data_IF_113512303203
#
_entry.id   IF_113512303203
#
_cell.length_a   1.000
_cell.length_b   1.000
_cell.length_c   1.000
_cell.angle_alpha   90.00
_cell.angle_beta   90.00
_cell.angle_gamma   90.00
#
_symmetry.space_group_name_H-M   'P 1'
#
loop_
_entity.id
_entity.type
_entity.pdbx_description
1 polymer ?
#
# COMPACT_ATOMS: atom_id res chain seq x y z
N UNK A 1 33.96 10.43 1.19
CA UNK A 1 34.72 9.82 2.42
C UNK A 1 33.61 9.34 3.30
N UNK A 2 34.05 7.85 3.36
CA UNK A 2 33.00 6.95 3.27
C UNK A 2 32.21 7.18 5.43
N UNK A 3 33.27 8.11 6.17
CA UNK A 3 33.14 8.52 7.23
C UNK A 3 31.79 9.52 7.30
N UNK A 4 32.02 10.53 6.22
CA UNK A 4 31.19 11.43 6.12
C UNK A 4 29.53 10.71 5.56
N UNK A 5 29.19 9.76 4.58
CA UNK A 5 28.50 9.10 4.67
C UNK A 5 27.58 8.21 5.50
N UNK A 6 28.94 7.85 6.61
CA UNK A 6 28.02 7.16 7.54
C UNK A 6 27.35 8.07 8.75
N UNK A 7 28.17 9.40 8.61
CA UNK A 7 27.55 10.77 9.49
C UNK A 7 25.94 10.71 8.99
N UNK A 8 25.68 11.00 7.56
CA UNK A 8 24.65 10.94 7.08
C UNK A 8 23.62 10.05 7.22
N UNK A 9 24.04 8.62 7.55
CA UNK A 9 22.97 7.15 7.76
C UNK A 9 22.54 7.57 9.26
N UNK A 10 21.28 8.38 9.80
CA UNK A 10 20.80 8.03 10.34
C UNK A 10 19.97 6.58 11.02
N UNK A 11 20.56 5.76 11.60
CA UNK A 11 20.13 4.39 12.24
C UNK A 11 18.77 4.60 12.30
N UNK A 12 17.91 5.51 12.96
CA UNK A 12 16.65 5.39 13.29
C UNK A 12 15.68 5.41 11.96
N UNK A 13 16.06 6.34 11.02
CA UNK A 13 15.36 6.07 9.88
C UNK A 13 15.55 4.88 8.62
N UNK A 14 16.75 3.86 9.26
CA UNK A 14 16.90 2.48 8.61
C UNK A 14 16.01 1.63 9.50
N UNK A 15 16.39 1.46 11.01
CA UNK A 15 15.47 0.50 11.15
C UNK A 15 13.53 0.84 11.09
N UNK A 16 13.45 2.20 10.58
CA UNK A 16 11.63 2.46 10.00
C UNK A 16 11.51 1.73 8.39
N UNK A 17 13.06 1.27 7.69
CA UNK A 17 12.44 0.09 6.62
C UNK A 17 11.74 -0.64 6.91
N UNK A 18 10.67 -1.62 6.34
CA UNK A 18 10.76 -2.28 6.31
C UNK A 18 10.03 -3.22 4.79
N UNK A 19 10.25 -2.32 4.26
CA UNK A 19 10.40 -2.87 2.15
C UNK A 19 10.91 -2.34 1.93
N UNK A 20 11.86 -3.36 0.94
CA UNK A 20 12.94 -4.06 0.54
C UNK A 20 12.75 -4.01 -0.97
N UNK A 21 13.84 -2.87 -1.68
CA UNK A 21 13.80 -3.52 -3.26
C UNK A 21 14.62 -4.29 -3.09
N UNK A 22 14.49 -5.51 -4.18
CA UNK A 22 15.65 -6.78 -4.49
C UNK A 22 16.85 -6.13 -5.32
N UNK A 23 17.88 -6.44 -4.82
CA UNK A 23 18.99 -5.58 -5.84
C UNK A 23 19.25 -6.58 -6.98
N UNK A 24 19.56 -5.44 -7.90
CA UNK A 24 19.67 -5.81 -9.38
C UNK A 24 19.78 -7.02 -9.88
N UNK A 25 21.47 -7.48 -8.83
CA UNK A 25 21.44 -9.27 -9.43
C UNK A 25 20.60 -10.10 -9.13
N UNK A 26 20.07 -9.73 -8.13
CA UNK A 26 19.01 -10.90 -7.40
C UNK A 26 18.09 -11.30 -8.55
N UNK A 27 16.60 -9.76 -8.93
CA UNK A 27 16.08 -9.50 -9.47
C UNK A 27 16.51 -10.26 -11.22
N UNK A 28 17.69 -9.72 -11.28
CA UNK A 28 18.73 -10.73 -12.80
C UNK A 28 18.02 -12.03 -12.93
N UNK A 29 18.59 -12.77 -11.62
CA UNK A 29 18.45 -14.48 -11.60
C UNK A 29 17.10 -14.69 -11.76
N UNK A 30 16.13 -13.93 -11.23
CA UNK A 30 14.53 -14.75 -11.64
C UNK A 30 13.26 -13.38 -11.38
N UNK A 31 13.59 -12.62 -12.40
CA UNK A 31 12.66 -11.33 -12.48
C UNK A 31 11.04 -11.75 -11.66
N UNK A 32 10.57 -12.42 -12.59
CA UNK A 32 9.20 -13.00 -12.16
C UNK A 32 9.37 -13.53 -10.51
N UNK A 33 9.77 -13.46 -9.97
CA UNK A 33 9.41 -13.86 -8.52
C UNK A 33 9.07 -12.68 -8.14
N UNK A 34 9.95 -11.38 -8.52
CA UNK A 34 9.76 -9.97 -7.61
C UNK A 34 8.52 -9.31 -8.26
N UNK A 35 8.41 -9.26 -9.69
CA UNK A 35 7.38 -8.33 -10.55
C UNK A 35 5.72 -9.16 -10.28
N UNK A 36 4.92 -7.77 -9.88
CA UNK A 36 3.50 -8.56 -9.53
C UNK A 36 3.34 -8.47 -11.19
N UNK A 37 1.72 -9.34 -11.49
CA UNK A 37 1.63 -10.11 -13.46
C UNK A 37 -0.37 -9.01 -13.24
N UNK A 38 -0.57 -9.29 -12.10
CA UNK A 38 -1.81 -8.48 -11.92
C UNK A 38 -2.27 -7.35 -10.71
N UNK A 39 -1.50 -7.09 -9.61
CA UNK A 39 -1.60 -5.63 -8.86
C UNK A 39 -0.17 -5.39 -8.39
N UNK A 40 -0.11 -3.60 -8.79
CA UNK A 40 0.48 -3.01 -8.12
C UNK A 40 0.14 -2.36 -6.81
N UNK A 41 0.77 -2.62 -6.30
CA UNK A 41 0.50 -1.77 -4.36
C UNK A 41 1.79 -1.38 -4.02
N UNK A 42 1.49 -0.05 -3.76
CA UNK A 42 2.99 1.03 -3.56
C UNK A 42 3.95 1.31 -4.69
N UNK A 43 5.07 2.18 -4.41
CA UNK A 43 5.59 2.87 -5.46
C UNK A 43 6.71 1.92 -6.11
N UNK A 44 7.45 0.58 -6.09
CA UNK A 44 8.33 0.17 -6.67
C UNK A 44 7.66 -0.29 -8.10
N UNK A 45 6.78 -0.44 -8.76
CA UNK A 45 5.86 -1.18 -9.78
C UNK A 45 4.85 -0.46 -10.43
N UNK A 46 5.45 1.60 -10.29
CA UNK A 46 4.24 2.29 -10.71
C UNK A 46 3.95 1.82 -12.50
N UNK A 47 2.97 2.15 -12.89
CA UNK A 47 2.47 1.97 -14.34
C UNK A 47 3.11 0.69 -15.55
N UNK A 48 3.13 -0.09 -14.62
CA UNK A 48 4.07 -1.11 -15.30
C UNK A 48 2.72 -1.73 -17.19
N UNK A 49 3.04 -1.84 -18.12
CA UNK A 49 2.38 -1.71 -18.79
C UNK A 49 1.14 -2.71 -18.79
N UNK A 50 1.73 -4.16 -18.53
CA UNK A 50 0.84 -5.35 -17.88
C UNK A 50 -0.09 -5.28 -16.73
N UNK A 51 -0.51 -4.41 -15.71
CA UNK A 51 -0.74 -3.94 -14.98
C UNK A 51 -2.33 -2.59 -15.10
N UNK A 52 -2.15 -1.67 -16.64
CA UNK A 52 -3.22 -1.29 -16.27
C UNK A 52 -4.55 -1.79 -16.33
N UNK A 53 -5.27 -2.69 -16.28
CA UNK A 53 -6.62 -3.07 -16.55
C UNK A 53 -7.07 -2.96 -15.17
N UNK A 54 -5.85 -3.60 -14.10
CA UNK A 54 -6.34 -3.73 -12.90
C UNK A 54 -6.28 -2.26 -12.04
N UNK A 55 -5.96 -1.33 -12.32
CA UNK A 55 -5.91 0.05 -11.98
C UNK A 55 -8.17 0.30 -11.28
N UNK A 56 -8.50 -0.06 -12.75
CA UNK A 56 -9.76 -0.23 -12.94
C UNK A 56 -10.45 -0.80 -11.53
N UNK A 57 -10.24 -2.18 -11.48
CA UNK A 57 -10.31 -3.02 -10.20
C UNK A 57 -9.75 -2.02 -9.32
N UNK A 58 -8.84 -1.79 -9.03
CA UNK A 58 -8.54 -0.97 -7.30
C UNK A 58 -9.48 -0.18 -7.59
N UNK A 59 -9.91 0.95 -8.53
CA UNK A 59 -10.80 1.72 -8.26
C UNK A 59 -12.02 1.07 -7.78
N UNK A 60 -12.11 0.20 -8.40
CA UNK A 60 -13.89 -0.59 -7.91
C UNK A 60 -13.72 -0.72 -6.09
N UNK A 61 -12.58 -1.12 -6.04
CA UNK A 61 -12.55 -1.41 -5.01
C UNK A 61 -12.58 0.17 -3.65
N UNK A 62 -11.85 0.63 -3.73
CA UNK A 62 -12.09 2.12 -3.58
C UNK A 62 -13.34 2.97 -3.43
N UNK A 63 -14.30 2.56 -4.65
CA UNK A 63 -15.52 3.22 -4.40
C UNK A 63 -16.47 1.87 -3.28
N UNK A 64 -16.42 0.88 -3.74
CA UNK A 64 -16.55 0.24 -2.50
C UNK A 64 -16.36 0.52 -1.00
N UNK A 65 -15.36 0.44 -1.00
CA UNK A 65 -14.36 1.07 0.91
C UNK A 65 -15.48 2.23 1.38
N UNK A 66 -15.25 2.92 0.43
CA UNK A 66 -15.40 4.35 0.78
C UNK A 66 -17.63 4.20 0.74
N UNK A 67 -18.21 3.68 0.35
CA UNK A 67 -19.49 3.03 0.72
C UNK A 67 -19.74 2.44 1.47
N UNK A 68 -19.37 1.60 1.93
CA UNK A 68 -18.97 0.21 2.90
C UNK A 68 -19.02 1.31 4.28
N UNK A 69 -17.93 2.32 4.38
CA UNK A 69 -17.51 2.48 5.37
C UNK A 69 -18.20 4.33 5.70
N UNK A 70 -19.47 4.49 4.84
CA UNK A 70 -20.19 5.71 4.29
C UNK A 70 -19.29 7.07 5.02
N UNK A 71 -18.09 6.74 3.51
CA UNK A 71 -16.96 7.69 4.31
C UNK A 71 -16.90 8.86 2.57
N UNK A 72 -16.27 10.15 2.57
CA UNK A 72 -16.18 11.05 1.40
C UNK A 72 -15.36 10.34 1.22
N UNK A 73 -14.59 10.74 -0.06
CA UNK A 73 -13.52 10.98 -0.52
C UNK A 73 -12.56 11.96 0.08
N UNK A 74 -13.14 13.07 0.58
CA UNK A 74 -12.70 14.26 1.02
C UNK A 74 -11.78 14.08 2.67
N UNK A 75 -13.00 13.30 3.26
CA UNK A 75 -12.31 13.01 4.47
C UNK A 75 -11.55 11.71 4.84
N UNK A 76 -11.67 10.98 3.81
CA UNK A 76 -10.35 9.55 3.48
C UNK A 76 -9.23 9.97 3.74
N UNK A 77 -9.40 11.44 2.54
CA UNK A 77 -7.81 12.18 1.82
C UNK A 77 -6.99 12.94 3.16
N UNK A 78 -7.91 13.50 4.05
CA UNK A 78 -7.81 14.16 5.36
C UNK A 78 -6.70 13.38 5.83
N UNK A 79 -7.36 12.13 6.30
CA UNK A 79 -5.92 11.46 7.55
C UNK A 79 -4.98 10.67 6.33
N UNK A 80 -5.10 10.62 4.90
CA UNK A 80 -4.09 10.40 4.16
C UNK A 80 -2.77 11.56 4.48
N UNK A 81 -3.45 12.61 4.06
CA UNK A 81 -2.42 14.11 4.33
C UNK A 81 -1.39 13.60 5.43
N UNK A 82 -2.38 13.10 6.94
CA UNK A 82 -1.31 13.46 8.08
C UNK A 82 -0.52 11.93 7.78
N UNK A 83 -0.57 11.20 6.94
CA UNK A 83 0.35 9.82 7.25
C UNK A 83 1.16 9.77 6.46
N UNK A 84 0.80 10.64 5.28
CA UNK A 84 1.81 10.24 3.75
C UNK A 84 3.11 10.71 4.37
N UNK A 85 3.69 11.96 5.03
CA UNK A 85 5.31 12.32 4.88
C UNK A 85 5.82 11.55 5.69
N UNK A 86 5.53 10.27 6.64
CA UNK A 86 6.12 9.11 6.72
C UNK A 86 6.05 7.75 5.81
N UNK A 87 5.16 7.99 4.90
CA UNK A 87 4.60 6.41 3.68
C UNK A 87 6.16 6.56 3.38
N UNK A 88 7.10 7.24 2.77
CA UNK A 88 8.27 7.10 2.12
C UNK A 88 9.72 6.13 2.86
N UNK A 89 9.28 6.60 4.00
CA UNK A 89 10.11 5.68 5.31
C UNK A 89 10.40 4.28 5.36
N UNK A 90 8.98 4.04 4.92
CA UNK A 90 9.34 2.54 4.83
C UNK A 90 9.73 1.37 4.34
N UNK A 91 10.35 2.55 3.37
CA UNK A 91 11.17 2.02 1.62
C UNK A 91 12.70 1.63 1.53
N UNK A 92 13.37 0.73 1.38
CA UNK A 92 14.56 0.67 1.37
C UNK A 92 15.40 1.45 0.26
N UNK A 93 14.90 2.04 -0.18
CA UNK A 93 15.03 2.91 -1.47
C UNK A 93 14.28 4.26 -1.75
N UNK A 94 14.85 5.70 -2.19
CA UNK A 94 13.99 6.44 -2.21
C UNK A 94 12.85 6.29 -3.15
N UNK A 95 11.92 7.03 -2.69
CA UNK A 95 10.52 7.19 -3.83
C UNK A 95 10.54 8.76 -4.10
N UNK A 96 11.41 9.53 -4.51
CA UNK A 96 11.65 11.12 -4.46
C UNK A 96 11.48 11.41 -5.73
N UNK A 97 10.88 10.23 -6.92
CA UNK A 97 10.25 10.61 -7.99
C UNK A 97 8.95 10.73 -8.45
N UNK A 98 8.31 10.42 -6.53
CA UNK A 98 6.78 10.94 -7.04
C UNK A 98 6.52 12.57 -5.65
N UNK A 99 5.75 12.82 -6.54
CA UNK A 99 4.95 14.24 -5.89
C UNK A 99 4.63 13.45 -4.89
N UNK A 100 4.49 14.79 -4.02
CA UNK A 100 3.36 14.51 -3.01
C UNK A 100 1.49 13.83 -3.27
N UNK A 101 1.12 14.65 -4.15
CA UNK A 101 0.17 14.07 -4.79
C UNK A 101 0.24 12.91 -5.29
N UNK A 102 1.02 12.61 -5.89
CA UNK A 102 1.67 11.14 -6.82
C UNK A 102 1.65 10.00 -4.84
N UNK A 103 1.96 10.43 -3.98
CA UNK A 103 2.31 9.39 -2.82
C UNK A 103 0.27 9.70 -2.59
N UNK A 104 0.04 10.43 -2.06
CA UNK A 104 -1.54 10.65 -1.65
C UNK A 104 -2.52 10.21 -2.13
N UNK A 105 -2.24 10.04 -3.44
CA UNK A 105 -3.00 9.03 -4.44
C UNK A 105 -3.10 7.62 -4.29
N UNK A 106 -1.45 7.08 -4.50
CA UNK A 106 -1.01 5.99 -4.03
C UNK A 106 -1.45 5.24 -2.82
N UNK A 107 -1.06 5.83 -1.41
CA UNK A 107 -1.90 5.42 -0.43
C UNK A 107 -3.18 5.77 -0.16
N UNK A 108 -3.91 6.61 -0.71
CA UNK A 108 -5.65 6.70 -1.32
C UNK A 108 -6.07 5.28 -1.48
N UNK A 109 -5.52 4.91 -2.93
CA UNK A 109 -6.17 3.56 -3.63
C UNK A 109 -5.61 1.97 -3.12
N UNK A 110 -4.19 1.89 -2.63
CA UNK A 110 -3.75 1.07 -2.24
C UNK A 110 -4.25 0.85 -0.92
N UNK A 111 -4.26 1.71 0.02
CA UNK A 111 -4.76 1.36 1.34
C UNK A 111 -6.30 1.32 1.35
N UNK A 112 -6.86 1.59 0.43
CA UNK A 112 -8.65 1.25 0.21
C UNK A 112 -9.00 -0.10 -0.14
N UNK A 113 -7.97 -0.35 -0.99
CA UNK A 113 -8.31 -1.94 -1.69
C UNK A 113 -7.72 -2.70 -0.56
N UNK A 114 -6.73 -2.44 0.11
CA UNK A 114 -6.30 -3.70 1.27
C UNK A 114 -7.74 -3.59 2.49
N UNK A 115 -8.33 -2.66 2.80
CA UNK A 115 -9.07 -2.21 3.52
C UNK A 115 -10.46 -3.04 3.58
N UNK A 116 -11.01 -2.60 1.63
CA UNK A 116 -11.93 -3.54 1.33
C UNK A 116 -12.09 -5.10 1.17
N UNK A 117 -10.09 -5.31 1.21
CA UNK A 117 -10.24 -6.71 0.76
C UNK A 117 -10.44 -7.42 2.06
N UNK A 118 -10.00 -6.90 3.18
CA UNK A 118 -10.06 -7.46 4.42
C UNK A 118 -11.63 -7.28 5.06
N UNK A 119 -12.42 -6.48 4.96
CA UNK A 119 -13.84 -6.24 5.20
C UNK A 119 -14.62 -7.63 3.81
N UNK A 120 -14.12 -7.95 3.45
CA UNK A 120 -14.92 -8.90 2.61
C UNK A 120 -14.56 -10.20 2.92
N UNK A 121 -13.02 -10.16 3.67
CA UNK A 121 -12.62 -11.70 3.85
C UNK A 121 -13.35 -12.44 5.06
N UNK A 122 -13.47 -11.30 6.06
CA UNK A 122 -13.82 -11.35 7.67
C UNK A 122 -15.57 -11.46 7.09
N UNK A 123 -16.29 -11.05 6.03
CA UNK A 123 -17.89 -10.80 6.63
C UNK A 123 -18.36 -11.93 4.90
N UNK A 124 -18.46 -12.95 5.46
CA UNK A 124 -18.99 -13.87 4.55
C UNK A 124 -20.44 -13.37 3.50
N UNK A 125 -21.57 -12.47 4.08
CA UNK A 125 -22.67 -12.09 3.18
C UNK A 125 -21.57 -11.57 2.04
N UNK A 126 -20.89 -10.34 2.35
CA UNK A 126 -19.80 -9.38 1.31
C UNK A 126 -19.44 -10.18 0.28
N UNK A 127 -19.18 -11.56 0.59
CA UNK A 127 -17.99 -12.46 -0.37
C UNK A 127 -19.17 -12.43 -1.78
N UNK A 128 -19.00 -12.06 -2.66
CA UNK A 128 -19.73 -12.51 -3.44
C UNK A 128 -18.78 -12.30 -4.41
N UNK A 129 -17.18 -11.56 -4.81
CA UNK A 129 -16.14 -12.35 -5.39
C UNK A 129 -14.67 -12.35 -4.20
N UNK A 130 -14.56 -12.97 -4.22
CA UNK A 130 -13.09 -12.94 -3.66
C UNK A 130 -12.29 -12.59 -4.90
N UNK A 131 -11.04 -12.04 -3.72
CA UNK A 131 -10.13 -11.67 -4.92
C UNK A 131 -9.31 -12.50 -5.65
N UNK A 132 -9.19 -12.53 -6.95
CA UNK A 132 -8.38 -13.25 -8.02
C UNK A 132 -7.35 -13.79 -7.06
N UNK A 133 -6.77 -15.15 -6.90
CA UNK A 133 -5.25 -15.67 -6.82
C UNK A 133 -4.46 -15.19 -6.78
N UNK A 134 -4.29 -14.22 -8.66
CA UNK A 134 -3.33 -14.12 -9.22
C UNK A 134 -2.76 -12.50 -8.23
N UNK A 135 -4.16 -11.87 -7.14
CA UNK A 135 -4.03 -10.32 -6.65
C UNK A 135 -4.14 -11.30 -5.53
N UNK A 136 -3.79 -11.92 -4.64
CA UNK A 136 -3.17 -12.84 -3.67
C UNK A 136 -1.81 -12.77 -3.65
N UNK A 137 -1.82 -13.40 -4.31
CA UNK A 137 -0.18 -13.52 -5.08
C UNK A 137 1.23 -12.52 -5.00
N UNK A 138 0.30 -11.65 -6.17
CA UNK A 138 1.05 -10.09 -6.05
C UNK A 138 1.03 -9.65 -4.40
N UNK A 139 0.10 -9.36 -3.47
CA UNK A 139 -0.12 -8.96 -2.47
C UNK A 139 1.04 -9.35 -1.62
N UNK A 140 1.74 -10.77 -1.71
CA UNK A 140 2.48 -11.30 -1.16
C UNK A 140 4.20 -11.23 -1.58
N UNK A 141 4.24 -10.66 -3.08
CA UNK A 141 5.73 -9.99 -3.12
C UNK A 141 6.23 -9.30 -2.57
N UNK A 142 7.35 -9.52 -2.71
CA UNK A 142 8.87 -8.38 -1.45
C UNK A 142 8.48 -7.15 -2.11
N UNK A 143 8.73 -6.84 -3.06
CA UNK A 143 8.42 -5.12 -3.76
C UNK A 143 7.05 -4.89 -4.10
N UNK A 144 6.02 -5.38 -3.62
CA UNK A 144 4.52 -5.21 -3.91
C UNK A 144 4.06 -5.04 -2.39
N UNK A 145 4.74 -4.35 -1.65
CA UNK A 145 3.88 -4.34 -0.53
C UNK A 145 4.11 -2.82 0.22
N UNK A 146 2.52 -2.98 1.08
CA UNK A 146 2.13 -1.53 1.67
C UNK A 146 2.82 -1.51 3.53
N UNK A 147 2.90 -0.55 3.99
CA UNK A 147 3.55 -0.37 5.18
C UNK A 147 2.80 -0.52 6.37
N UNK A 148 2.47 -2.14 7.19
CA UNK A 148 1.37 -2.14 7.80
C UNK A 148 0.94 -1.53 8.98
N UNK A 149 2.61 -0.54 9.83
CA UNK A 149 2.19 -0.01 10.75
C UNK A 149 1.58 1.60 10.26
N UNK A 150 1.29 2.00 8.91
CA UNK A 150 0.58 2.72 8.10
C UNK A 150 -0.67 2.74 7.92
N UNK A 151 -0.93 1.32 7.80
CA UNK A 151 -2.10 0.94 7.75
C UNK A 151 -2.74 1.16 8.84
N UNK A 152 -2.51 0.38 10.03
CA UNK A 152 -3.02 0.54 11.39
C UNK A 152 -3.09 2.15 11.92
N UNK A 153 -1.83 2.60 11.53
CA UNK A 153 -2.05 4.25 11.66
C UNK A 153 -3.51 5.11 10.94
N UNK A 154 -4.11 4.65 10.19
CA UNK A 154 -4.84 4.62 9.24
C UNK A 154 -6.19 4.27 9.58
N UNK A 155 -6.20 2.92 9.86
CA UNK A 155 -7.73 2.86 10.62
C UNK A 155 -7.43 3.01 11.89
N UNK A 156 -6.45 3.23 13.01
CA UNK A 156 -7.32 3.49 14.12
C UNK A 156 -7.36 5.16 14.23
N UNK A 157 -6.97 5.58 13.22
CA UNK A 157 -7.52 7.33 12.95
C UNK A 157 -8.77 7.50 12.27
N UNK A 158 -9.37 6.29 11.55
CA UNK A 158 -10.64 6.23 11.07
C UNK A 158 -12.11 5.62 11.37
N UNK A 159 -11.59 4.12 12.46
CA UNK A 159 -12.62 3.79 12.94
C UNK A 159 -11.60 3.94 14.52
N UNK A 160 -12.29 5.44 14.85
CA UNK A 160 -11.69 5.49 16.55
C UNK A 160 -12.61 4.74 17.34
N UNK A 161 -12.03 3.95 17.98
CA UNK A 161 -12.64 3.02 19.38
C UNK A 161 -14.12 2.59 19.09
N UNK A 162 -14.48 2.03 18.12
CA UNK A 162 -16.12 2.12 17.66
C UNK A 162 -16.12 0.71 18.68
N UNK A 163 -17.77 0.73 19.09
CA UNK A 163 -17.53 -0.68 19.78
C UNK A 163 -17.69 -2.12 18.57
N UNK A 164 -17.16 -3.19 19.10
CA UNK A 164 -16.65 -4.54 18.23
C UNK A 164 -17.64 -4.77 17.21
N UNK A 165 -19.28 -3.99 17.67
CA UNK A 165 -20.61 -3.93 17.00
C UNK A 165 -20.62 -3.15 15.61
N UNK A 166 -19.12 -2.42 15.74
CA UNK A 166 -19.61 -1.17 14.20
C UNK A 166 -18.46 -1.43 13.22
N UNK A 167 -17.62 -2.74 13.49
CA UNK A 167 -16.71 -2.74 12.49
C UNK A 167 -17.07 -4.06 11.59
N UNK A 168 -17.15 -3.00 10.21
CA UNK A 168 -17.99 -3.71 9.11
C UNK A 168 -17.60 -5.45 8.96
#
# INVERSE_FOLDING_TARGET
DTFEMMKVIDINTILERCIYKVTFCIQRYKEDAYTPMAISIGPFHPNHPRLCDMEIYKLSYCKAFLRRTQTTSGSWNHYIKEVEPYFPRFYSNTIDEFSKEELIKMIFVDSSLIFENFCRSYNKKFSTKALPDSVITDSLLLENQFPFSLLQTLFDKFFPKRSNDDIP
#
